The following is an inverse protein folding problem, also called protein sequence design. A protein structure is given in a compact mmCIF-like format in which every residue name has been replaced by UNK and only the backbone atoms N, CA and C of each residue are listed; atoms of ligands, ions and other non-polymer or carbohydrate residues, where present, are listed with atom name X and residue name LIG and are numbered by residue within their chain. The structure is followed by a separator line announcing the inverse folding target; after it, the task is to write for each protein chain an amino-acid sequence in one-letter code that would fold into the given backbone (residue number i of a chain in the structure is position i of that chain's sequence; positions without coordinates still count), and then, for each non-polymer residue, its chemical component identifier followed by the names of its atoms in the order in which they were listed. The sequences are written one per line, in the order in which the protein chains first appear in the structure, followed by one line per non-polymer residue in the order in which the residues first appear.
data_IF_020162223477
#
_entry.id   IF_020162223477
#
_cell.length_a   1.000
_cell.length_b   1.000
_cell.length_c   1.000
_cell.angle_alpha   90.00
_cell.angle_beta   90.00
_cell.angle_gamma   90.00
#
_symmetry.space_group_name_H-M   'P 1'
#
loop_
_entity.id
_entity.type
_entity.pdbx_description
1 polymer ?
#
# COMPACT_ATOMS: atom_id res chain seq x y z
N UNK A 1 0.13 -2.34 20.22
CA UNK A 1 -0.05 -0.29 20.23
C UNK A 1 -1.01 -0.27 20.16
N UNK A 2 -2.24 0.16 19.41
CA UNK A 2 -3.85 0.11 19.51
C UNK A 2 -4.25 0.61 20.99
N UNK A 3 -3.85 -0.74 21.67
CA UNK A 3 -4.32 -0.31 23.18
C UNK A 3 -3.99 0.42 23.68
N UNK A 4 -2.64 0.67 23.42
CA UNK A 4 -1.62 2.15 24.42
C UNK A 4 -1.82 3.09 23.84
N UNK A 5 -2.82 3.65 22.90
CA UNK A 5 -3.53 4.44 22.37
C UNK A 5 -2.40 5.64 21.69
N UNK A 6 -1.73 4.79 20.73
CA UNK A 6 -0.89 5.43 19.62
C UNK A 6 -1.37 5.88 18.55
N UNK A 7 -1.59 6.65 17.44
CA UNK A 7 -2.75 7.35 16.59
C UNK A 7 -1.89 6.41 15.15
N UNK A 8 -0.72 6.36 15.15
CA UNK A 8 -0.21 5.63 13.91
C UNK A 8 0.79 4.74 14.45
N UNK A 9 1.33 3.83 13.54
CA UNK A 9 2.32 2.75 13.38
C UNK A 9 2.52 2.27 12.18
N UNK A 10 3.75 1.90 11.99
CA UNK A 10 4.59 1.32 10.91
C UNK A 10 3.71 0.02 10.62
N UNK A 11 3.17 -0.48 9.82
CA UNK A 11 2.57 -1.61 9.34
C UNK A 11 2.78 -2.26 8.16
N UNK A 12 3.78 -2.36 7.62
CA UNK A 12 4.45 -2.48 6.19
C UNK A 12 4.07 -2.16 4.47
N UNK A 13 4.75 -2.41 4.06
CA UNK A 13 3.92 -2.10 2.48
C UNK A 13 4.41 -2.85 1.19
N UNK A 14 4.42 -4.12 1.65
CA UNK A 14 4.22 -5.64 0.66
C UNK A 14 5.51 -5.48 -0.29
N UNK A 15 5.46 -4.32 -1.18
CA UNK A 15 6.46 -3.85 -1.96
C UNK A 15 7.65 -2.78 -1.74
N UNK A 16 8.18 -2.95 -0.97
CA UNK A 16 8.95 -1.58 -0.49
C UNK A 16 9.80 -2.80 -0.11
N UNK A 17 11.33 -2.04 0.53
CA UNK A 17 12.46 -2.74 0.95
C UNK A 17 12.77 -3.62 2.43
N UNK A 18 11.47 -3.91 2.80
CA UNK A 18 11.39 -4.55 4.52
C UNK A 18 10.68 -5.60 3.64
N UNK A 19 10.58 -6.84 4.86
CA UNK A 19 9.64 -7.86 4.51
C UNK A 19 7.92 -7.24 4.90
N UNK A 20 7.48 -8.14 4.31
CA UNK A 20 5.51 -8.11 4.26
C UNK A 20 5.04 -8.51 3.24
N UNK A 21 4.73 -10.16 3.73
CA UNK A 21 3.87 -10.72 2.64
C UNK A 21 2.40 -10.26 2.64
N UNK A 22 1.71 -10.06 1.46
CA UNK A 22 0.72 -9.75 1.02
C UNK A 22 -0.49 -9.84 2.00
N UNK A 23 -0.93 -10.90 3.16
CA UNK A 23 -1.76 -11.94 3.22
C UNK A 23 -1.24 -11.13 4.89
N UNK A 24 -0.14 -11.45 5.70
CA UNK A 24 0.06 -11.05 6.85
C UNK A 24 0.09 -9.24 7.02
N UNK A 25 0.60 -8.77 5.69
CA UNK A 25 0.35 -7.09 6.03
C UNK A 25 -0.93 -6.73 5.93
N UNK A 26 -2.21 -7.37 4.95
CA UNK A 26 -3.86 -7.08 5.31
C UNK A 26 -4.40 -7.55 7.09
N UNK A 27 -3.90 -8.29 7.50
CA UNK A 27 -3.95 -8.55 8.73
C UNK A 27 -4.16 -7.80 9.38
N UNK A 28 -2.56 -7.71 9.60
CA UNK A 28 -2.44 -5.88 10.59
C UNK A 28 -3.10 -4.97 10.31
N UNK A 29 -3.23 -4.42 8.80
CA UNK A 29 -4.12 -2.93 8.34
C UNK A 29 -5.63 -3.28 8.79
N UNK A 30 -6.32 -4.46 9.07
CA UNK A 30 -7.46 -5.33 9.24
C UNK A 30 -8.07 -4.95 11.03
N UNK A 31 -6.23 -5.35 11.56
CA UNK A 31 -6.16 -5.58 12.99
C UNK A 31 -6.27 -3.96 13.76
N UNK A 32 -5.77 -3.15 13.02
CA UNK A 32 -5.47 -1.67 13.11
C UNK A 32 -6.90 -0.93 12.71
N UNK A 33 -7.36 -0.83 11.56
CA UNK A 33 -8.53 -0.09 11.62
C UNK A 33 -10.09 -0.41 11.63
N UNK A 34 -10.28 -2.28 11.92
CA UNK A 34 -12.03 -2.28 12.08
C UNK A 34 -12.17 -2.43 13.59
N UNK A 35 -13.56 -2.11 13.26
CA UNK A 35 -14.27 -2.11 14.97
C UNK A 35 -14.20 -3.71 15.18
N UNK A 36 -14.08 -4.61 14.85
CA UNK A 36 -14.02 -5.65 15.26
C UNK A 36 -13.62 -6.67 14.09
N UNK A 37 -13.25 -7.74 14.52
CA UNK A 37 -12.41 -9.16 13.99
C UNK A 37 -13.45 -10.18 13.95
N UNK A 38 -13.38 -11.09 12.66
CA UNK A 38 -13.78 -12.28 12.61
C UNK A 38 -12.24 -12.94 12.35
N UNK A 39 -12.77 -14.27 12.70
CA UNK A 39 -11.67 -15.32 12.46
C UNK A 39 -11.42 -15.08 10.67
N UNK A 40 -10.19 -15.33 10.35
CA UNK A 40 -9.85 -14.96 9.04
C UNK A 40 -7.76 -15.58 8.87
N UNK A 41 -7.51 -16.98 8.53
CA UNK A 41 -6.77 -17.45 9.02
C UNK A 41 -5.96 -17.45 8.41
N UNK A 42 -6.24 -17.33 6.43
CA UNK A 42 -5.23 -16.95 5.77
C UNK A 42 -4.35 -15.25 5.93
N UNK A 43 -5.18 -14.50 6.56
CA UNK A 43 -4.49 -12.99 7.34
C UNK A 43 -3.98 -13.17 9.02
N UNK A 44 -3.89 -14.66 9.11
CA UNK A 44 -3.64 -14.71 10.67
C UNK A 44 -4.22 -14.34 11.53
N UNK A 45 -5.76 -14.01 11.13
CA UNK A 45 -6.63 -13.71 12.41
C UNK A 45 -7.34 -14.78 13.27
N UNK A 46 -6.58 -15.22 13.94
CA UNK A 46 -7.20 -16.46 14.21
C UNK A 46 -8.10 -16.69 15.42
N UNK A 47 -8.67 -15.34 16.10
CA UNK A 47 -9.67 -14.79 17.35
C UNK A 47 -10.61 -13.69 16.64
N UNK A 48 -11.98 -14.48 16.85
CA UNK A 48 -12.80 -13.08 16.57
C UNK A 48 -12.72 -12.29 17.91
N UNK A 49 -12.97 -10.83 17.63
CA UNK A 49 -12.36 -9.92 18.86
C UNK A 49 -13.22 -8.75 18.31
N UNK A 50 -13.60 -8.15 19.08
CA UNK A 50 -14.29 -6.85 19.48
C UNK A 50 -13.16 -5.68 19.88
N UNK A 51 -13.28 -4.22 19.46
CA UNK A 51 -12.28 -3.41 20.07
C UNK A 51 -12.99 -2.82 20.90
N UNK A 52 -13.94 -3.25 21.39
CA UNK A 52 -14.75 -2.23 22.29
C UNK A 52 -15.02 -0.63 22.53
N UNK A 53 -15.27 -0.06 21.01
CA UNK A 53 -15.36 0.92 20.36
C UNK A 53 -14.00 1.86 20.64
N UNK A 54 -12.63 1.26 21.01
CA UNK A 54 -11.49 1.52 20.85
C UNK A 54 -11.54 2.66 19.21
N UNK A 55 -11.08 3.78 19.29
CA UNK A 55 -10.78 4.65 18.13
C UNK A 55 -9.51 3.63 17.11
N UNK A 56 -9.64 3.70 15.69
CA UNK A 56 -8.74 3.30 14.85
C UNK A 56 -7.39 3.53 14.78
N UNK A 57 -6.09 3.05 14.63
CA UNK A 57 -5.25 3.29 14.71
C UNK A 57 -4.75 3.42 13.20
N UNK A 58 -4.04 4.69 13.11
CA UNK A 58 -3.61 4.01 11.28
C UNK A 58 -2.52 4.21 10.83
N UNK A 59 -2.61 3.07 9.91
CA UNK A 59 -1.29 2.32 9.86
C UNK A 59 -0.36 3.18 8.45
N UNK A 60 0.64 3.18 8.81
CA UNK A 60 1.66 3.85 8.22
C UNK A 60 2.82 3.06 7.33
N UNK A 61 2.64 2.90 5.60
CA UNK A 61 3.41 2.31 5.25
C UNK A 61 4.87 2.75 4.49
N UNK A 62 5.95 2.81 5.07
CA UNK A 62 7.10 3.64 4.89
C UNK A 62 7.87 2.33 4.19
N UNK A 63 9.45 2.66 3.28
CA UNK A 63 10.66 2.22 3.58
C UNK A 63 10.80 1.73 1.82
N UNK A 64 11.60 2.13 0.96
CA UNK A 64 11.53 1.58 -0.32
C UNK A 64 10.81 1.71 -1.44
N UNK A 65 9.55 2.39 -1.05
CA UNK A 65 8.97 2.96 -2.10
C UNK A 65 8.94 4.17 -2.96
N UNK A 66 8.39 3.74 -4.22
CA UNK A 66 8.06 5.16 -4.89
C UNK A 66 6.71 5.56 -5.71
N UNK A 67 6.20 5.79 -6.32
CA UNK A 67 5.62 6.51 -7.18
C UNK A 67 5.08 5.38 -8.47
N UNK A 68 6.11 4.76 -9.06
CA UNK A 68 5.61 3.66 -10.16
C UNK A 68 4.93 2.78 -9.05
N UNK A 69 4.85 2.33 -7.86
CA UNK A 69 4.01 1.60 -7.34
C UNK A 69 2.93 1.91 -6.92
N UNK A 70 2.85 3.07 -6.60
CA UNK A 70 1.17 3.72 -6.45
C UNK A 70 0.04 2.75 -6.55
N UNK A 71 -0.43 2.07 -7.65
CA UNK A 71 -1.17 0.99 -8.08
C UNK A 71 -0.98 0.04 -7.03
N UNK A 72 -0.23 -0.51 -6.45
CA UNK A 72 0.15 -2.08 -5.68
C UNK A 72 -0.29 -1.53 -4.32
N UNK A 73 0.02 -0.14 -3.74
CA UNK A 73 0.10 0.35 -2.85
C UNK A 73 -1.51 0.39 -2.46
N UNK A 74 -2.15 1.50 -3.17
CA UNK A 74 -3.71 1.64 -3.42
C UNK A 74 -4.56 0.32 -3.43
N UNK A 75 -3.99 -0.94 -4.05
CA UNK A 75 -4.64 -2.21 -3.61
C UNK A 75 -4.30 -2.54 -2.68
N UNK A 76 -3.30 -3.07 -2.00
CA UNK A 76 -3.17 -3.52 -0.87
C UNK A 76 -3.48 -2.88 0.57
N UNK A 77 -3.20 -1.92 0.40
CA UNK A 77 -3.40 -0.86 1.54
C UNK A 77 -4.42 0.21 1.83
N UNK A 78 -5.10 -0.10 0.88
CA UNK A 78 -6.59 1.26 1.04
C UNK A 78 -6.24 2.86 0.95
N UNK A 79 -7.23 3.22 1.50
CA UNK A 79 -7.69 4.59 1.84
C UNK A 79 -7.29 5.12 2.92
N UNK A 80 -7.45 4.77 4.27
CA UNK A 80 -6.60 4.96 5.52
C UNK A 80 -5.43 4.33 6.03
N UNK A 81 -4.08 5.04 5.16
CA UNK A 81 -3.67 4.58 5.65
C UNK A 81 -1.88 5.82 4.75
N UNK A 82 -0.88 6.19 5.99
CA UNK A 82 0.35 7.34 5.67
C UNK A 82 0.96 5.96 4.25
N UNK A 83 1.42 7.09 3.09
CA UNK A 83 2.01 6.64 2.33
C UNK A 83 3.53 7.51 2.64
N UNK A 84 4.55 6.96 3.00
CA UNK A 84 5.86 7.70 3.32
C UNK A 84 6.90 7.30 2.23
N UNK A 85 7.17 8.87 1.34
CA UNK A 85 7.92 8.40 0.27
C UNK A 85 9.13 9.14 0.91
N UNK A 86 10.41 8.50 1.53
CA UNK A 86 11.72 9.38 2.21
C UNK A 86 12.86 9.24 0.43
N UNK A 87 13.37 8.61 0.40
CA UNK A 87 14.05 8.53 -0.59
C UNK A 87 13.33 8.53 -2.15
N UNK A 88 12.31 8.58 -2.37
CA UNK A 88 11.02 8.40 -3.44
C UNK A 88 10.26 10.24 -3.72
N UNK A 89 11.21 10.93 -2.31
CA UNK A 89 11.00 12.40 -2.40
C UNK A 89 12.05 13.17 -2.79
N UNK A 90 12.89 12.95 -1.70
CA UNK A 90 14.40 13.82 -1.93
C UNK A 90 15.44 12.96 -2.61
N UNK A 91 15.39 11.73 -3.16
CA UNK A 91 16.16 11.27 -4.23
C UNK A 91 15.78 11.91 -5.70
N UNK A 92 14.74 12.72 -5.45
CA UNK A 92 14.13 13.27 -7.41
C UNK A 92 15.22 14.32 -7.80
N UNK A 93 15.29 14.08 -9.13
CA UNK A 93 16.73 15.13 -9.64
C UNK A 93 16.86 16.46 -9.37
N UNK A 94 15.25 16.80 -9.84
CA UNK A 94 14.82 18.28 -10.12
C UNK A 94 14.76 18.47 -8.96
N UNK A 95 15.00 18.25 -7.56
CA UNK A 95 15.24 18.74 -6.12
C UNK A 95 13.79 17.88 -5.33
N UNK A 96 13.35 18.41 -4.38
CA UNK A 96 12.24 17.84 -3.43
C UNK A 96 10.99 18.44 -3.54
N UNK A 97 10.62 19.40 -4.11
CA UNK A 97 9.40 20.02 -4.38
C UNK A 97 9.27 19.27 -5.66
N UNK A 98 10.08 19.13 -6.55
CA UNK A 98 9.45 17.89 -7.69
C UNK A 98 8.82 16.99 -7.33
N UNK A 99 10.33 15.95 -6.45
CA UNK A 99 9.66 14.78 -5.95
C UNK A 99 8.05 14.56 -4.94
N UNK A 100 7.82 15.89 -4.15
CA UNK A 100 6.71 15.95 -3.50
C UNK A 100 5.54 16.06 -4.35
N UNK A 101 5.78 16.63 -5.43
CA UNK A 101 4.66 16.77 -6.67
C UNK A 101 4.65 15.43 -7.57
N UNK A 102 5.45 14.59 -7.61
CA UNK A 102 5.05 13.36 -8.28
C UNK A 102 4.68 12.50 -7.87
N UNK A 103 4.64 12.33 -6.39
CA UNK A 103 4.17 11.39 -5.41
C UNK A 103 2.61 11.58 -5.36
N UNK A 104 2.62 12.78 -5.21
CA UNK A 104 0.79 13.76 -4.90
C UNK A 104 -0.08 13.28 -5.65
N UNK A 105 0.49 13.58 -7.08
CA UNK A 105 -0.12 13.49 -8.30
C UNK A 105 -0.15 12.02 -8.81
N UNK A 106 1.10 11.24 -8.89
CA UNK A 106 0.42 10.10 -8.67
C UNK A 106 -0.84 9.20 -8.12
N UNK A 107 -0.50 9.89 -6.44
CA UNK A 107 -1.71 8.62 -5.71
C UNK A 107 -2.98 9.31 -6.19
N UNK A 108 -3.36 11.01 -6.36
CA UNK A 108 -4.69 11.38 -6.85
C UNK A 108 -5.21 11.07 -8.25
N UNK A 109 -4.31 10.77 -8.90
CA UNK A 109 -4.42 9.95 -10.48
C UNK A 109 -4.67 8.76 -9.89
N UNK A 110 -4.71 7.85 -9.20
CA UNK A 110 -4.82 6.44 -8.96
C UNK A 110 -5.66 6.34 -8.46
N UNK A 111 -6.15 7.39 -7.41
CA UNK A 111 -7.78 7.57 -6.25
C UNK A 111 -8.29 7.75 -7.49
N UNK A 112 -8.66 8.62 -8.21
CA UNK A 112 -9.42 9.15 -9.40
C UNK A 112 -10.06 7.97 -10.09
N UNK A 113 -8.77 7.16 -10.69
CA UNK A 113 -8.91 6.17 -11.82
C UNK A 113 -9.88 5.15 -10.79
N UNK A 114 -9.71 4.20 -9.47
CA UNK A 114 -9.60 3.39 -9.14
C UNK A 114 -11.23 3.76 -8.60
N UNK A 115 -11.53 4.90 -8.46
CA UNK A 115 -13.19 5.84 -8.23
C UNK A 115 -14.20 5.62 -9.33
N UNK A 116 -13.73 5.70 -10.38
CA UNK A 116 -14.03 5.47 -11.76
C UNK A 116 -14.14 4.21 -11.98
N UNK A 117 -14.24 3.30 -11.47
CA UNK A 117 -14.11 1.51 -11.77
C UNK A 117 -12.84 1.28 -12.60
N UNK A 118 -11.92 1.68 -12.75
CA UNK A 118 -10.55 1.09 -13.59
C UNK A 118 -10.35 0.25 -12.71
N UNK A 119 -9.85 -1.31 -13.36
CA UNK A 119 -8.76 -2.08 -13.15
C UNK A 119 -7.57 -1.78 -12.53
N UNK A 120 -7.29 -1.19 -11.71
CA UNK A 120 -5.87 -0.21 -11.63
C UNK A 120 -5.07 -1.15 -11.51
N UNK A 121 -4.93 -2.57 -9.93
CA UNK A 121 -4.22 -2.90 -10.22
C UNK A 121 -3.39 -3.64 -10.81
N UNK A 122 -4.13 -4.37 -12.02
CA UNK A 122 -3.82 -4.93 -13.34
C UNK A 122 -2.47 -4.42 -13.84
N UNK A 123 -1.32 -5.16 -14.19
CA UNK A 123 0.14 -4.57 -14.59
C UNK A 123 0.20 -3.64 -15.59
N UNK A 124 -1.24 -3.61 -16.77
CA UNK A 124 -1.12 -3.01 -17.79
C UNK A 124 -2.04 -1.37 -17.72
N UNK A 125 -2.97 -1.69 -16.68
CA UNK A 125 -3.74 -0.11 -16.27
C UNK A 125 -3.17 0.69 -15.70
N UNK A 126 -2.35 0.20 -14.17
CA UNK A 126 -2.41 0.68 -13.12
C UNK A 126 -0.69 1.38 -13.61
N UNK A 127 0.38 1.33 -13.92
CA UNK A 127 1.11 1.69 -14.95
C UNK A 127 0.83 2.63 -15.74
N UNK A 128 -0.36 2.48 -16.85
CA UNK A 128 -0.98 3.32 -17.64
C UNK A 128 -1.45 4.47 -17.28
N UNK A 129 -2.51 4.34 -16.04
CA UNK A 129 -2.65 6.34 -15.24
C UNK A 129 -1.66 6.80 -14.86
N UNK A 130 -0.66 5.85 -14.49
CA UNK A 130 0.43 6.71 -14.18
C UNK A 130 1.36 7.74 -15.49
N UNK A 131 1.43 6.55 -16.18
CA UNK A 131 1.67 7.31 -17.30
C UNK A 131 1.29 8.23 -17.98
N UNK A 132 -0.04 8.17 -17.77
CA UNK A 132 -1.38 9.06 -18.72
C UNK A 132 -1.00 10.27 -17.98
N UNK A 133 -1.22 10.65 -16.57
CA UNK A 133 -0.68 11.79 -15.72
C UNK A 133 0.38 12.26 -15.44
N UNK A 134 1.49 11.14 -15.95
CA UNK A 134 3.07 11.91 -16.37
C UNK A 134 3.14 13.08 -17.62
N UNK A 135 1.93 12.31 -18.55
CA UNK A 135 2.27 13.87 -20.11
C UNK A 135 2.06 14.89 -19.34
N UNK A 136 1.09 15.48 -18.64
CA UNK A 136 0.73 16.45 -17.91
C UNK A 136 1.92 16.59 -17.25
N UNK A 137 2.45 15.97 -16.48
CA UNK A 137 3.89 16.74 -14.95
C UNK A 137 4.82 15.76 -15.05
N UNK A 138 5.84 17.01 -15.50
CA UNK A 138 7.33 16.47 -15.75
C UNK A 138 7.95 16.19 -14.19
N UNK A 139 7.55 16.31 -13.17
CA UNK A 139 8.00 15.82 -12.05
C UNK A 139 7.68 14.60 -11.96
N UNK A 140 6.57 13.95 -12.57
CA UNK A 140 6.31 12.34 -12.39
C UNK A 140 6.66 11.92 -13.37
N UNK A 141 6.74 11.95 -14.33
CA UNK A 141 7.54 11.67 -15.84
C UNK A 141 8.76 11.48 -15.32
N UNK A 142 9.64 12.41 -14.70
CA UNK A 142 11.12 12.03 -14.26
C UNK A 142 11.41 11.18 -13.45
N UNK A 143 10.08 11.04 -12.23
CA UNK A 143 10.39 9.90 -11.02
C UNK A 143 10.08 8.65 -12.02
N UNK A 144 8.63 8.39 -12.86
CA UNK A 144 8.93 7.00 -13.48
C UNK A 144 10.14 6.60 -13.90
N UNK A 145 10.75 7.60 -14.90
CA UNK A 145 11.83 6.85 -15.86
C UNK A 145 13.00 6.78 -15.06
N UNK A 146 12.98 7.44 -13.75
CA UNK A 146 14.23 7.09 -12.40
C UNK A 146 13.99 5.88 -12.24
N UNK A 147 13.10 5.58 -11.31
CA UNK A 147 12.72 4.28 -10.83
C UNK A 147 12.10 3.55 -10.82
N UNK A 148 11.18 2.88 -12.30
CA UNK A 148 10.45 2.02 -12.92
C UNK A 148 11.20 0.84 -12.80
N UNK A 149 12.44 0.50 -13.06
CA UNK A 149 12.67 -1.01 -12.50
C UNK A 149 13.54 -1.47 -11.45
N UNK A 150 12.94 -0.69 -10.35
CA UNK A 150 13.38 -0.79 -8.89
C UNK A 150 12.12 -1.87 -8.37
N UNK A 151 13.06 -2.84 -7.83
CA UNK A 151 11.82 -3.97 -7.39
C UNK A 151 12.61 -4.51 -5.96
N UNK A 152 11.82 -4.70 -4.99
CA UNK A 152 12.46 -5.66 -4.08
C UNK A 152 11.93 -6.88 -3.53
N UNK A 153 12.17 -8.29 -4.60
CA UNK A 153 11.58 -9.34 -4.46
C UNK A 153 12.11 -10.68 -3.80
N UNK A 154 11.75 -10.40 -2.48
CA UNK A 154 12.81 -11.94 -1.95
C UNK A 154 11.62 -12.58 -0.96
N UNK A 155 12.00 -13.77 -0.97
CA UNK A 155 11.21 -15.11 -0.35
C UNK A 155 10.75 -13.82 0.88
N UNK A 156 9.53 -14.31 1.51
CA UNK A 156 9.31 -13.65 3.12
C UNK A 156 9.57 -14.80 3.57
N UNK A 157 9.72 -14.50 4.53
CA UNK A 157 9.78 -14.84 5.80
C UNK A 157 8.64 -15.44 6.90
N UNK A 158 8.00 -14.64 6.91
CA UNK A 158 6.29 -14.14 8.06
C UNK A 158 5.55 -14.99 6.89
N UNK A 159 5.15 -15.92 6.61
CA UNK A 159 4.20 -16.22 5.64
C UNK A 159 2.86 -16.95 6.32
N UNK A 160 1.37 -16.73 5.57
CA UNK A 160 0.75 -17.70 6.03
C UNK A 160 0.59 -19.26 5.77
N UNK A 161 0.52 -19.95 7.19
CA UNK A 161 -0.02 -21.33 7.26
C UNK A 161 -0.98 -21.84 6.29
N UNK A 162 -2.12 -21.15 6.30
CA UNK A 162 -3.57 -21.33 5.81
C UNK A 162 -3.83 -20.79 4.36
N UNK A 163 -4.10 -21.62 3.43
CA UNK A 163 -4.91 -21.16 2.09
C UNK A 163 -6.31 -20.82 2.20
N UNK A 164 -6.63 -19.59 1.55
CA UNK A 164 -8.15 -19.47 1.31
C UNK A 164 -8.58 -20.96 -0.10
N UNK A 165 -8.99 -22.15 0.45
CA UNK A 165 -9.74 -22.87 -0.14
C UNK A 165 -11.39 -22.42 -0.81
N UNK A 166 -11.28 -22.49 -1.94
CA UNK A 166 -12.16 -22.10 -2.84
C UNK A 166 -13.60 -23.74 -2.23
N UNK A 167 -14.36 -22.84 -1.66
CA UNK A 167 -15.49 -23.92 -1.31
C UNK A 167 -16.16 -24.06 -2.71
N UNK A 168 -15.88 -25.75 -3.19
CA UNK A 168 -16.84 -26.21 -4.12
C UNK A 168 -18.54 -25.97 -3.37
N UNK A 169 -19.29 -25.00 -4.53
CA UNK A 169 -20.49 -24.93 -3.95
C UNK A 169 -21.21 -26.43 -3.77
N UNK A 170 -21.83 -27.18 -2.95
CA UNK A 170 -22.38 -28.48 -3.29
C UNK A 170 -23.70 -28.00 -3.40
#
# INVERSE_FOLDING_TARGET
ERMSGVDHIHAGTVVGKLEGDPLMIKGFYDILRLTELEVNLPYGIFFEMDWASLRRCMPVASGGIHCGQMHQLIHYLGDDVVLQFGGGTIGHPDGIQAGATANRVALEAMVLARNEGSDYFNNQVGPQILRDAAKTCGPLQTALDLWKDISFNYTSTDTADFAETATANR
#
